data_IF_700710678835
#
_entry.id   IF_700710678835
#
_cell.length_a   1.000
_cell.length_b   1.000
_cell.length_c   1.000
_cell.angle_alpha   90.00
_cell.angle_beta   90.00
_cell.angle_gamma   90.00
#
_symmetry.space_group_name_H-M   'P 1'
#
loop_
_entity.id
_entity.type
_entity.pdbx_description
1 polymer ?
#
# COMPACT_ATOMS: atom_id res chain seq x y z
N UNK A 1 10.02 -9.36 -3.18
CA UNK A 1 10.23 -8.23 -2.68
C UNK A 1 11.80 -8.34 -1.97
N UNK A 2 13.42 -7.92 -2.80
CA UNK A 2 14.37 -8.00 -2.05
C UNK A 2 14.44 -7.01 -0.91
N UNK A 3 14.94 -6.68 0.34
CA UNK A 3 15.74 -6.10 1.16
C UNK A 3 16.99 -5.41 0.65
N UNK A 4 17.10 -3.72 0.43
CA UNK A 4 18.13 -3.23 0.07
C UNK A 4 19.02 -2.95 1.44
N UNK A 5 18.53 -3.40 3.18
CA UNK A 5 19.93 -2.94 3.55
C UNK A 5 19.95 -1.72 4.49
N UNK A 6 19.24 -0.78 3.62
CA UNK A 6 19.16 0.80 3.70
C UNK A 6 17.91 1.59 3.76
N UNK A 7 16.99 0.37 4.58
CA UNK A 7 15.66 0.58 4.54
C UNK A 7 14.71 0.78 3.89
N UNK A 8 14.78 0.37 2.85
CA UNK A 8 14.68 0.57 1.40
C UNK A 8 14.19 -0.78 0.96
N UNK A 9 13.28 -0.89 0.28
CA UNK A 9 13.05 -2.72 -0.40
C UNK A 9 12.80 -2.46 -2.05
N UNK A 10 13.14 -3.46 -2.69
CA UNK A 10 12.82 -3.51 -4.25
C UNK A 10 12.06 -4.50 -4.62
N UNK A 11 10.86 -4.29 -5.12
CA UNK A 11 10.07 -5.18 -6.01
C UNK A 11 10.24 -5.20 -7.50
N UNK A 12 11.26 -6.57 -7.94
CA UNK A 12 11.48 -6.83 -9.38
C UNK A 12 10.40 -7.24 -10.15
N UNK A 13 10.21 -7.05 -10.85
CA UNK A 13 8.61 -7.50 -12.39
C UNK A 13 9.71 -8.70 -12.77
N UNK A 14 9.04 -9.61 -12.91
CA UNK A 14 10.28 -11.24 -13.16
C UNK A 14 8.73 -11.34 -14.71
N UNK A 15 7.99 -10.70 -15.18
CA UNK A 15 7.13 -10.98 -16.43
C UNK A 15 6.53 -9.45 -16.69
N UNK A 16 5.74 -9.82 -17.95
CA UNK A 16 4.65 -8.59 -18.43
C UNK A 16 3.68 -8.37 -17.54
N UNK A 17 3.35 -8.92 -17.13
CA UNK A 17 2.55 -9.32 -15.68
C UNK A 17 2.41 -8.55 -14.61
N UNK A 18 3.28 -8.63 -14.24
CA UNK A 18 4.59 -7.75 -13.07
C UNK A 18 4.57 -6.67 -13.51
N UNK A 19 5.26 -5.98 -14.93
CA UNK A 19 5.24 -4.71 -15.51
C UNK A 19 4.17 -4.05 -15.11
N UNK A 20 2.70 -4.45 -15.38
CA UNK A 20 1.53 -3.79 -15.34
C UNK A 20 1.24 -3.35 -14.14
N UNK A 21 1.60 -4.80 -13.07
CA UNK A 21 1.59 -4.64 -11.55
C UNK A 21 2.04 -3.43 -11.32
N UNK A 22 3.32 -3.12 -11.20
CA UNK A 22 4.32 -1.99 -10.92
C UNK A 22 4.02 -0.79 -11.75
N UNK A 23 3.44 -0.73 -12.71
CA UNK A 23 3.20 0.64 -13.55
C UNK A 23 1.96 1.03 -12.64
N UNK A 24 0.42 -0.54 -12.52
CA UNK A 24 -0.10 0.36 -12.08
C UNK A 24 -0.12 0.96 -10.28
N UNK A 25 1.14 0.45 -9.96
CA UNK A 25 1.36 0.59 -8.01
C UNK A 25 1.82 1.86 -8.14
N UNK A 26 2.25 2.45 -9.21
CA UNK A 26 3.13 3.49 -9.48
C UNK A 26 1.99 4.71 -10.33
N UNK A 27 1.18 4.22 -10.37
CA UNK A 27 -0.24 4.44 -10.94
C UNK A 27 -0.88 5.40 -10.05
N UNK A 28 -1.27 4.97 -9.26
CA UNK A 28 -1.66 4.73 -7.72
C UNK A 28 -1.23 5.76 -6.98
N UNK A 29 0.28 5.73 -6.84
CA UNK A 29 0.99 6.17 -5.92
C UNK A 29 1.28 7.93 -6.03
N UNK A 30 1.01 8.14 -7.66
CA UNK A 30 1.26 9.89 -7.73
C UNK A 30 -0.14 9.82 -7.87
N UNK A 31 -1.25 9.05 -7.99
CA UNK A 31 -2.55 10.39 -8.28
C UNK A 31 -3.19 10.27 -6.63
N UNK A 32 -2.62 9.54 -5.35
CA UNK A 32 -2.98 10.06 -4.27
C UNK A 32 -2.54 11.71 -3.80
N UNK A 33 -3.31 11.89 -3.24
CA UNK A 33 -3.50 13.27 -2.56
C UNK A 33 -2.50 13.42 -1.31
N UNK A 34 -1.59 14.19 -0.94
CA UNK A 34 -0.96 14.23 0.28
C UNK A 34 -1.72 13.39 2.05
N UNK A 35 -3.07 13.88 2.30
CA UNK A 35 -3.76 13.52 3.18
C UNK A 35 -4.14 11.73 3.20
N UNK A 36 -4.48 11.54 1.94
CA UNK A 36 -4.30 9.67 2.03
C UNK A 36 -2.42 9.44 1.24
N UNK A 37 -1.89 9.58 0.84
CA UNK A 37 -0.45 9.52 0.35
C UNK A 37 0.25 8.72 1.56
N UNK A 38 -0.03 9.23 2.81
CA UNK A 38 0.99 9.23 4.14
C UNK A 38 0.54 7.58 4.65
N UNK A 39 -1.08 7.09 3.84
CA UNK A 39 -1.14 5.55 4.65
C UNK A 39 -0.89 4.97 3.85
N UNK A 40 0.04 5.03 2.28
CA UNK A 40 0.46 4.19 2.02
C UNK A 40 2.19 4.18 2.13
N UNK A 41 2.74 2.63 1.51
CA UNK A 41 4.24 2.45 1.35
C UNK A 41 4.62 2.94 0.28
N UNK A 42 5.96 4.43 0.48
CA UNK A 42 6.00 5.53 0.02
C UNK A 42 7.34 4.98 -1.03
N UNK A 43 6.61 5.52 -2.44
CA UNK A 43 8.04 5.14 -3.43
C UNK A 43 9.01 5.63 -3.02
N UNK A 44 10.58 5.60 -3.46
CA UNK A 44 11.41 6.41 -3.33
C UNK A 44 11.74 6.40 -5.05
N UNK A 45 12.18 5.48 -5.40
CA UNK A 45 12.18 5.38 -7.08
C UNK A 45 11.72 4.28 -7.57
N UNK A 46 11.59 4.48 -9.05
CA UNK A 46 11.19 3.23 -9.94
C UNK A 46 11.79 2.95 -11.06
N UNK A 47 12.02 1.88 -12.40
CA UNK A 47 12.23 1.93 -13.52
C UNK A 47 11.05 2.86 -14.70
N UNK A 48 11.93 3.57 -15.54
CA UNK A 48 11.08 4.19 -16.26
C UNK A 48 10.19 3.00 -17.01
N UNK A 49 10.08 2.07 -17.47
CA UNK A 49 9.52 1.19 -17.94
C UNK A 49 9.12 0.09 -16.95
N UNK A 50 8.99 0.12 -15.59
CA UNK A 50 8.43 -0.39 -14.31
C UNK A 50 8.90 -1.26 -14.14
N UNK A 51 9.92 -2.19 -14.48
CA UNK A 51 10.83 -3.32 -14.21
C UNK A 51 11.27 -3.24 -13.00
N UNK A 52 11.08 -2.54 -12.09
CA UNK A 52 11.27 -2.31 -10.41
C UNK A 52 10.55 -1.17 -9.68
N UNK A 53 10.42 -1.05 -8.47
CA UNK A 53 10.16 -0.33 -8.01
C UNK A 53 10.81 0.04 -6.43
N UNK A 54 11.60 0.83 -5.89
CA UNK A 54 11.98 0.85 -4.78
C UNK A 54 11.08 1.57 -3.91
N UNK A 55 10.77 1.17 -2.79
CA UNK A 55 9.88 1.68 -1.62
C UNK A 55 10.33 1.51 -0.25
N UNK A 56 9.84 3.06 1.04
CA UNK A 56 10.54 2.20 1.79
C UNK A 56 9.79 0.99 2.56
N UNK A 57 10.84 0.87 3.36
CA UNK A 57 10.32 -0.61 3.99
C UNK A 57 10.01 -0.31 5.67
N UNK A 58 8.57 -1.33 6.16
CA UNK A 58 7.87 -1.48 6.69
C UNK A 58 8.10 -2.48 7.58
N UNK A 59 9.00 -2.93 8.99
CA UNK A 59 9.31 -3.92 9.21
C UNK A 59 7.96 -4.46 10.04
N UNK A 60 7.02 -3.88 10.67
CA UNK A 60 6.45 -3.70 11.66
C UNK A 60 4.98 -3.98 11.53
N UNK A 61 4.79 -5.80 11.83
CA UNK A 61 3.36 -6.69 11.84
C UNK A 61 2.32 -5.82 11.35
N UNK A 62 1.15 -5.82 11.40
CA UNK A 62 0.08 -5.25 11.92
C UNK A 62 -0.75 -6.12 12.64
N UNK A 63 -0.73 -5.95 14.12
CA UNK A 63 -1.18 -7.01 14.79
C UNK A 63 -3.04 -7.31 14.52
N UNK A 64 -3.27 -8.33 14.42
CA UNK A 64 -5.21 -8.85 14.00
C UNK A 64 -5.97 -8.29 15.32
N UNK A 65 -5.84 -7.49 16.15
CA UNK A 65 -6.43 -6.90 17.33
C UNK A 65 -7.90 -6.34 16.90
N UNK A 66 -8.85 -6.13 18.07
CA UNK A 66 -10.21 -5.67 17.74
C UNK A 66 -9.64 -4.15 17.65
N UNK A 67 -8.54 -3.59 18.14
CA UNK A 67 -8.38 -2.21 18.38
C UNK A 67 -7.70 -1.77 17.14
N UNK A 68 -6.96 -2.38 16.29
CA UNK A 68 -6.61 -2.19 14.86
C UNK A 68 -7.22 -2.54 13.95
N UNK A 69 -7.96 -3.35 14.16
CA UNK A 69 -9.40 -3.47 13.05
C UNK A 69 -10.09 -2.29 13.00
N UNK A 70 -10.99 -1.67 14.25
CA UNK A 70 -11.10 -0.01 14.45
C UNK A 70 -10.20 0.89 13.51
N UNK A 71 -8.79 0.59 13.84
CA UNK A 71 -8.12 2.01 13.54
C UNK A 71 -8.08 1.88 11.49
N UNK A 72 -8.08 0.14 11.25
CA UNK A 72 -8.59 -0.10 9.83
C UNK A 72 -9.40 0.51 8.89
N UNK A 73 -10.87 0.36 9.70
CA UNK A 73 -11.86 0.44 9.65
C UNK A 73 -11.83 2.16 9.57
N UNK A 74 -11.49 2.72 10.48
CA UNK A 74 -11.79 3.90 10.24
C UNK A 74 -10.59 4.67 8.72
N UNK A 75 -9.77 4.36 8.78
CA UNK A 75 -8.57 4.07 7.19
C UNK A 75 -9.39 3.86 6.63
N UNK A 76 -9.91 3.17 6.27
CA UNK A 76 -11.10 2.82 4.70
C UNK A 76 -11.95 3.42 4.93
N UNK A 77 -12.76 4.04 5.81
CA UNK A 77 -13.93 5.20 5.62
C UNK A 77 -13.02 6.35 4.70
N UNK A 78 -11.75 6.85 5.45
CA UNK A 78 -10.75 7.65 5.21
C UNK A 78 -10.56 7.71 3.64
N UNK A 79 -10.69 6.23 2.83
CA UNK A 79 -10.29 6.61 1.59
C UNK A 79 -11.57 6.54 0.80
N UNK A 80 -12.26 5.84 1.60
CA UNK A 80 -13.73 5.63 0.81
C UNK A 80 -14.17 7.62 0.35
N UNK A 81 -14.40 8.22 1.66
CA UNK A 81 -14.79 9.54 1.06
C UNK A 81 -13.30 10.29 0.50
N UNK A 82 -12.19 9.83 0.08
CA UNK A 82 -11.21 10.74 -0.84
C UNK A 82 -11.63 10.00 -2.36
N UNK A 83 -12.47 8.95 -2.73
CA UNK A 83 -12.99 8.34 -3.73
C UNK A 83 -12.21 7.46 -3.41
N UNK A 84 -11.71 6.69 -3.07
CA UNK A 84 -10.69 5.69 -3.28
C UNK A 84 -11.14 3.88 -2.60
N UNK A 85 -11.63 3.52 -3.70
CA UNK A 85 -12.00 1.81 -2.93
C UNK A 85 -10.41 0.66 -2.76
N UNK A 86 -10.25 0.62 -1.56
CA UNK A 86 -9.61 -0.49 -0.92
C UNK A 86 -9.37 -1.71 -1.58
N UNK A 87 -8.40 -2.08 -1.91
CA UNK A 87 -8.27 -4.01 -2.46
C UNK A 87 -9.09 -4.92 -1.51
N UNK A 88 -9.71 -6.07 -1.96
CA UNK A 88 -10.50 -6.76 -1.00
C UNK A 88 -9.81 -6.81 0.58
N UNK A 89 -8.44 -7.44 -0.05
CA UNK A 89 -7.79 -7.58 1.48
C UNK A 89 -7.66 -6.37 2.56
N UNK A 90 -7.87 -5.22 2.00
CA UNK A 90 -8.35 -3.69 2.83
C UNK A 90 -9.29 -3.46 3.44
N UNK A 91 -10.21 -3.42 2.42
CA UNK A 91 -11.82 -2.68 2.33
C UNK A 91 -12.50 -4.10 3.42
N UNK A 92 -12.08 -5.32 3.55
CA UNK A 92 -13.07 -5.80 4.54
C UNK A 92 -11.70 -6.10 6.14
N UNK A 93 -11.91 -4.72 6.64
CA UNK A 93 -11.39 -4.67 7.57
C UNK A 93 -11.68 -5.85 8.74
N UNK A 94 -12.27 -6.54 8.98
CA UNK A 94 -12.76 -7.51 9.90
C UNK A 94 -12.17 -8.90 9.76
N UNK A 95 -11.88 -9.12 8.73
CA UNK A 95 -10.86 -10.02 8.04
C UNK A 95 -9.98 -9.64 7.08
N UNK A 96 -8.94 -9.07 7.31
CA UNK A 96 -8.01 -7.94 6.56
C UNK A 96 -6.75 -9.20 5.59
N UNK A 97 -6.18 -8.62 4.94
CA UNK A 97 -5.21 -9.60 4.42
C UNK A 97 -3.93 -9.08 4.98
N UNK A 98 -3.63 -8.93 6.33
CA UNK A 98 -2.65 -8.60 7.06
C UNK A 98 -1.26 -8.44 6.59
N UNK A 99 -0.67 -9.48 5.47
CA UNK A 99 0.58 -9.66 4.89
C UNK A 99 0.56 -8.18 4.07
N UNK A 100 -0.27 -7.55 3.55
CA UNK A 100 -0.15 -6.09 2.74
C UNK A 100 -0.51 -4.98 3.50
N UNK A 101 -0.12 -4.90 5.23
CA UNK A 101 -0.31 -4.39 6.24
C UNK A 101 0.57 -4.38 7.10
N UNK A 102 1.13 -2.71 7.69
CA UNK A 102 2.09 -2.78 8.22
C UNK A 102 1.94 -1.84 9.29
N UNK A 103 2.91 -1.14 9.73
CA UNK A 103 2.84 -0.08 11.05
C UNK A 103 4.40 0.50 10.89
N UNK A 104 4.01 2.04 10.94
CA UNK A 104 5.00 2.89 11.48
C UNK A 104 5.28 2.92 13.15
N UNK A 105 6.47 3.53 13.33
CA UNK A 105 6.56 3.82 14.18
C UNK A 105 5.38 4.98 14.94
N UNK A 106 4.67 4.78 16.49
CA UNK A 106 3.44 5.18 16.82
C UNK A 106 2.52 4.57 16.64
N UNK A 107 2.32 3.23 15.45
CA UNK A 107 1.41 2.01 15.36
C UNK A 107 0.40 2.81 14.11
N UNK A 108 0.78 3.76 13.74
CA UNK A 108 0.37 4.22 12.35
C UNK A 108 0.05 3.19 11.37
N UNK A 109 -1.40 3.14 10.96
CA UNK A 109 -1.50 2.07 9.46
C UNK A 109 -0.74 2.76 8.28
N UNK A 110 0.03 1.48 7.79
CA UNK A 110 0.56 1.64 6.56
C UNK A 110 -0.02 0.31 6.02
N UNK A 111 -0.27 0.43 4.23
CA UNK A 111 -0.93 -0.46 3.36
C UNK A 111 0.41 -0.40 2.32
N UNK A 112 1.00 -1.81 1.85
CA UNK A 112 2.63 -1.35 1.45
C UNK A 112 1.79 -2.20 0.06
N UNK A 113 0.98 -2.81 -0.32
CA UNK A 113 0.74 -3.04 -1.33
C UNK A 113 -0.78 -2.77 -1.80
N UNK A 114 -0.62 -2.08 -2.91
CA UNK A 114 -1.82 -0.80 -2.97
C UNK A 114 -2.49 -1.09 -4.50
N UNK A 115 -1.55 -1.93 -5.50
CA UNK A 115 -2.30 -2.20 -6.93
C UNK A 115 -3.59 -2.58 -7.06
N UNK A 116 -4.33 -3.04 -6.12
CA UNK A 116 -5.96 -3.85 -5.99
C UNK A 116 -6.68 -2.13 -5.73
N UNK A 117 -6.27 -0.99 -5.53
CA UNK A 117 -6.79 0.31 -5.14
C UNK A 117 -7.58 0.55 -6.14
N UNK A 118 -8.62 1.26 -6.39
CA UNK A 118 -9.59 1.56 -7.52
C UNK A 118 -10.39 2.89 -7.25
N UNK A 119 -10.27 4.21 -8.23
CA UNK A 119 -11.15 5.34 -7.70
C UNK A 119 -12.59 4.90 -8.20
N UNK A 120 -13.17 5.49 -7.17
CA UNK A 120 -14.84 5.18 -7.17
C UNK A 120 -15.10 6.09 -8.80
N UNK A 121 -15.57 5.60 -9.44
CA UNK A 121 -15.88 6.78 -10.95
C UNK A 121 -16.89 7.81 -10.26
N UNK A 122 -16.79 8.22 -10.39
CA UNK A 122 -17.41 9.83 -10.53
C UNK A 122 -18.74 10.09 -10.91
#
# INVERSE_FOLDING_TARGET
MYDLGNGYVIKIAKSKKGINCNRIEVNIYYSLLEPIKKYVAKIKEYHKEYHWIAMKKYDRKFPVSSNYKLKLMKLVKTFRANGIIPSKGIRHYYKPYAPNIRLKRGGQIVIIDYGGFKYARK
#
